data_IF_366043481269
#
_entry.id   IF_366043481269
#
_cell.length_a   1.000
_cell.length_b   1.000
_cell.length_c   1.000
_cell.angle_alpha   90.00
_cell.angle_beta   90.00
_cell.angle_gamma   90.00
#
_symmetry.space_group_name_H-M   'P 1'
#
loop_
_entity.id
_entity.type
_entity.pdbx_description
1 polymer ?
#
# COMPACT_ATOMS: atom_id res chain seq x y z
N UNK A 1 14.56 16.89 -18.74
CA UNK A 1 12.90 16.39 -18.76
C UNK A 1 13.11 16.11 -17.16
N UNK A 2 11.74 16.89 -16.55
CA UNK A 2 11.83 16.61 -15.41
C UNK A 2 10.40 16.11 -15.15
N UNK A 3 10.34 15.13 -14.73
CA UNK A 3 8.99 14.34 -14.87
C UNK A 3 8.65 14.73 -13.28
N UNK A 4 7.36 15.35 -13.23
CA UNK A 4 7.22 15.51 -11.64
C UNK A 4 6.46 14.23 -10.83
N UNK A 5 7.57 14.41 -10.15
CA UNK A 5 7.45 13.24 -8.84
C UNK A 5 6.12 13.43 -8.19
N UNK A 6 5.24 12.29 -8.61
CA UNK A 6 3.92 12.46 -7.56
C UNK A 6 3.67 12.58 -6.42
N UNK A 7 3.64 13.41 -6.15
CA UNK A 7 3.42 13.93 -4.30
C UNK A 7 1.67 12.81 -4.20
N UNK A 8 2.03 11.76 -3.29
CA UNK A 8 0.67 11.02 -2.10
C UNK A 8 0.35 12.36 -1.35
N UNK A 9 -1.27 12.17 -1.77
CA UNK A 9 -2.19 13.26 -0.89
C UNK A 9 -2.40 12.72 0.47
N UNK A 10 -2.54 13.68 1.47
CA UNK A 10 -2.74 13.51 2.78
C UNK A 10 -1.93 13.85 3.71
N UNK A 11 -1.64 13.71 4.91
CA UNK A 11 -1.09 13.98 5.66
C UNK A 11 -0.70 12.80 6.71
N UNK A 12 0.86 12.61 7.02
CA UNK A 12 1.36 11.65 7.68
C UNK A 12 0.65 11.28 9.07
N UNK A 13 0.64 10.58 9.39
CA UNK A 13 -0.48 9.99 10.73
C UNK A 13 0.38 10.62 11.95
N UNK A 14 -0.14 11.05 12.95
CA UNK A 14 0.43 11.43 14.11
C UNK A 14 1.24 10.11 14.82
N UNK A 15 2.54 10.25 15.17
CA UNK A 15 3.35 9.25 15.66
C UNK A 15 3.03 8.45 17.19
N UNK A 16 1.73 9.35 17.35
CA UNK A 16 1.55 9.15 19.15
C UNK A 16 0.21 7.76 18.59
N UNK A 17 -0.18 8.11 17.48
CA UNK A 17 -1.51 7.56 17.10
C UNK A 17 -1.13 6.54 15.94
N UNK A 18 0.13 5.52 15.80
CA UNK A 18 -0.04 5.03 14.88
C UNK A 18 -1.31 3.97 14.54
N UNK A 19 -1.74 3.70 13.33
CA UNK A 19 -2.99 2.41 13.18
C UNK A 19 -1.92 1.26 13.52
N UNK A 20 -2.61 0.21 14.62
CA UNK A 20 -2.99 -1.09 14.91
C UNK A 20 -1.70 -1.86 13.09
N UNK A 21 -2.75 -1.88 12.10
CA UNK A 21 -1.92 -1.95 10.93
C UNK A 21 -1.18 -1.46 9.82
N UNK A 22 -0.66 -1.43 8.92
CA UNK A 22 0.24 -0.59 8.15
C UNK A 22 -0.22 0.74 8.33
N UNK A 23 1.10 1.32 8.49
CA UNK A 23 1.36 2.96 8.60
C UNK A 23 1.11 3.71 7.32
N UNK A 24 0.89 3.30 6.09
CA UNK A 24 0.87 3.68 4.99
C UNK A 24 -1.21 3.41 4.32
N UNK A 25 -1.72 2.20 5.29
CA UNK A 25 -3.39 2.35 4.96
C UNK A 25 -3.90 3.18 4.35
N UNK A 26 -4.13 4.32 5.39
CA UNK A 26 -4.76 5.55 4.60
C UNK A 26 -4.00 6.32 3.50
N UNK A 27 -3.72 5.96 3.14
CA UNK A 27 -2.32 7.01 1.44
C UNK A 27 -2.00 5.80 0.71
N UNK A 28 -2.51 4.07 0.92
CA UNK A 28 -1.74 3.40 -0.23
C UNK A 28 -2.86 3.43 -1.23
N UNK A 29 -2.54 3.61 -2.47
CA UNK A 29 -3.55 3.27 -3.73
C UNK A 29 -3.82 1.77 -3.41
N UNK A 30 -3.08 1.12 -3.38
CA UNK A 30 -3.32 -1.04 -3.01
C UNK A 30 -3.72 -1.06 -1.62
N UNK A 31 -4.30 -0.29 -0.96
CA UNK A 31 -4.51 -0.73 0.39
C UNK A 31 -5.75 -1.69 0.38
N UNK A 32 -5.60 -2.21 1.40
CA UNK A 32 -6.67 -3.51 1.51
C UNK A 32 -6.86 -3.49 3.06
N UNK A 33 -8.09 -4.37 3.63
CA UNK A 33 -8.54 -4.83 4.78
C UNK A 33 -7.41 -5.59 5.91
N UNK A 34 -6.55 -6.15 4.69
CA UNK A 34 -5.49 -7.12 5.65
C UNK A 34 -4.50 -5.95 6.51
N UNK A 35 -4.48 -4.71 5.52
CA UNK A 35 -3.27 -3.59 5.67
C UNK A 35 -3.79 -2.93 6.63
N UNK A 36 -5.08 -2.70 7.04
CA UNK A 36 -5.64 -1.94 8.25
C UNK A 36 -5.81 -2.67 9.27
N UNK A 37 -5.79 -4.12 9.38
CA UNK A 37 -5.91 -4.84 10.27
C UNK A 37 -4.64 -5.30 11.40
N UNK A 38 -3.70 -5.83 10.40
CA UNK A 38 -2.60 -6.10 10.42
C UNK A 38 -1.28 -5.76 10.00
N UNK A 39 -0.26 -5.60 10.58
CA UNK A 39 1.07 -5.17 10.08
C UNK A 39 2.04 -6.15 9.26
N UNK A 40 2.62 -5.99 8.30
CA UNK A 40 3.08 -6.99 7.68
C UNK A 40 4.45 -7.75 7.77
N UNK A 41 4.46 -8.69 7.67
CA UNK A 41 6.08 -9.30 7.71
C UNK A 41 7.34 -8.84 7.55
N UNK A 42 8.78 -8.94 7.67
CA UNK A 42 9.46 -8.74 6.95
C UNK A 42 9.77 -9.68 6.14
N UNK A 43 9.72 -9.05 4.73
CA UNK A 43 9.07 -9.77 3.66
C UNK A 43 10.84 -9.24 2.67
N UNK A 44 11.37 -10.79 2.18
CA UNK A 44 13.04 -10.00 1.32
C UNK A 44 12.54 -10.53 -0.10
N UNK A 45 12.95 -9.56 -1.02
CA UNK A 45 12.69 -9.29 -2.23
C UNK A 45 13.36 -9.50 -2.93
N UNK A 46 14.93 -9.30 -2.40
CA UNK A 46 16.45 -10.04 -2.99
C UNK A 46 17.21 -10.21 -2.05
N UNK A 47 18.65 -10.25 -2.11
CA UNK A 47 19.70 -10.50 -1.53
C UNK A 47 20.05 -9.15 -0.15
N UNK A 48 19.22 -7.87 -0.63
CA UNK A 48 19.78 -6.53 0.26
C UNK A 48 18.64 -6.07 0.07
N UNK A 49 17.28 -6.37 -0.59
CA UNK A 49 16.34 -5.65 -0.08
C UNK A 49 14.94 -6.09 0.19
N UNK A 50 14.46 -5.73 1.60
CA UNK A 50 13.30 -6.14 2.39
C UNK A 50 12.30 -5.41 2.16
N UNK A 51 10.87 -5.27 2.05
CA UNK A 51 9.83 -4.87 2.46
C UNK A 51 8.86 -5.32 3.88
N UNK A 52 7.91 -4.61 3.78
CA UNK A 52 6.81 -4.44 5.44
C UNK A 52 5.84 -4.12 4.42
N UNK A 53 5.54 -5.09 3.18
CA UNK A 53 4.08 -4.69 2.40
C UNK A 53 3.56 -6.26 2.10
N UNK A 54 1.89 -5.97 2.24
CA UNK A 54 1.21 -7.09 2.24
C UNK A 54 1.10 -7.72 0.67
N UNK A 55 1.26 -6.63 0.17
CA UNK A 55 1.54 -6.71 -1.64
C UNK A 55 2.37 -8.08 -2.43
N UNK A 56 3.37 -8.32 -1.42
CA UNK A 56 4.22 -9.23 -1.39
C UNK A 56 4.61 -10.46 -0.79
N UNK A 57 3.86 -10.29 -0.01
CA UNK A 57 3.30 -11.80 0.90
C UNK A 57 2.19 -12.66 -0.04
N UNK A 58 2.48 -14.14 -0.01
CA UNK A 58 1.53 -15.41 -0.30
C UNK A 58 0.19 -14.20 0.01
N UNK A 59 -0.14 -14.53 1.35
CA UNK A 59 -1.31 -14.45 1.73
C UNK A 59 -2.46 -13.17 0.72
N UNK A 60 -1.35 -11.96 0.44
CA UNK A 60 -2.28 -11.50 -1.14
C UNK A 60 -2.71 -11.66 -2.40
N UNK A 61 -2.56 -13.03 -2.63
CA UNK A 61 -2.94 -13.61 -3.67
C UNK A 61 -3.92 -14.47 -3.61
N UNK A 62 -4.37 -14.60 -2.35
CA UNK A 62 -5.56 -15.14 -2.08
C UNK A 62 -7.08 -14.58 -2.17
N UNK A 63 -6.82 -13.51 -3.03
CA UNK A 63 -8.37 -12.51 -2.88
C UNK A 63 -8.61 -12.55 -4.43
N UNK A 64 -9.96 -12.77 -4.43
CA UNK A 64 -10.05 -12.36 -5.89
C UNK A 64 -10.25 -11.09 -6.88
N UNK A 65 -9.96 -10.52 -7.95
CA UNK A 65 -8.95 -9.16 -8.59
C UNK A 65 -10.67 -8.24 -8.49
N UNK A 66 -11.52 -7.73 -7.58
CA UNK A 66 -12.11 -6.89 -8.48
C UNK A 66 -12.11 -5.55 -7.78
N UNK A 67 -11.02 -4.68 -8.98
CA UNK A 67 -11.09 -3.45 -8.78
C UNK A 67 -9.90 -2.69 -9.76
N UNK A 68 -9.73 -3.52 -10.91
CA UNK A 68 -9.52 -2.60 -11.49
C UNK A 68 -10.70 -2.02 -12.89
N UNK A 69 -11.16 -0.74 -12.55
CA UNK A 69 -12.07 -0.40 -13.34
C UNK A 69 -11.89 1.58 -12.32
N UNK A 70 -11.58 2.39 -13.50
CA UNK A 70 -11.72 2.68 -14.67
C UNK A 70 -10.73 4.20 -14.88
N UNK A 71 -9.52 3.58 -15.85
CA UNK A 71 -9.55 5.00 -16.42
C UNK A 71 -10.59 5.54 -17.80
N UNK A 72 -11.33 6.34 -17.72
CA UNK A 72 -12.15 6.73 -18.68
C UNK A 72 -12.27 8.76 -18.25
N UNK A 73 -11.30 9.54 -18.79
CA UNK A 73 -11.68 10.80 -19.22
C UNK A 73 -12.58 11.12 -20.59
N UNK A 74 -13.15 12.24 -20.74
CA UNK A 74 -13.46 12.95 -21.84
C UNK A 74 -14.96 13.02 -21.66
N UNK A 75 -15.83 14.60 -21.83
CA UNK A 75 -16.79 14.57 -21.83
C UNK A 75 -17.01 16.46 -21.45
#
# INVERSE_FOLDING_TARGET
RTDRLFAIEGQPPALYALPEGCRFADRCPHVRDICRREYPPKIDIDTDHMTHCWMFDSAWKDQPEESASSQQVVG
#
